data_IF_754191518065
#
_entry.id   IF_754191518065
#
_cell.length_a   1.000
_cell.length_b   1.000
_cell.length_c   1.000
_cell.angle_alpha   90.00
_cell.angle_beta   90.00
_cell.angle_gamma   90.00
#
_symmetry.space_group_name_H-M   'P 1'
#
loop_
_entity.id
_entity.type
_entity.pdbx_description
1 polymer ?
#
# COMPACT_ATOMS: atom_id res chain seq x y z
N UNK A 1 3.08 -6.04 -13.83
CA UNK A 1 3.61 -4.83 -12.89
C UNK A 1 5.15 -4.83 -12.80
N UNK A 2 5.90 -5.90 -13.34
CA UNK A 2 7.37 -6.51 -13.66
C UNK A 2 7.43 -5.31 -14.73
N UNK A 3 6.99 -5.75 -15.79
CA UNK A 3 7.43 -4.90 -16.95
C UNK A 3 7.78 -3.67 -16.78
N UNK A 4 6.35 -3.13 -16.43
CA UNK A 4 6.14 -1.41 -16.54
C UNK A 4 7.43 -0.76 -15.30
N UNK A 5 7.59 -1.60 -14.76
CA UNK A 5 8.75 -1.19 -14.04
C UNK A 5 10.24 -1.14 -14.37
N UNK A 6 10.09 -1.73 -15.60
CA UNK A 6 11.75 -1.97 -16.33
C UNK A 6 11.49 -1.05 -17.18
N UNK A 7 10.24 -1.24 -18.12
CA UNK A 7 10.19 0.26 -18.77
C UNK A 7 9.90 1.68 -18.67
N UNK A 8 9.90 2.00 -17.54
CA UNK A 8 10.19 3.27 -16.72
C UNK A 8 11.84 3.54 -16.82
N UNK A 9 12.74 2.55 -17.23
CA UNK A 9 13.77 2.23 -16.83
C UNK A 9 14.90 2.44 -15.37
N UNK A 10 13.62 1.66 -14.76
CA UNK A 10 13.83 1.29 -12.90
C UNK A 10 14.54 -0.05 -12.80
N UNK A 11 15.89 -0.08 -12.32
CA UNK A 11 16.10 -1.42 -11.75
C UNK A 11 15.36 -2.14 -10.48
N UNK A 12 14.81 -3.37 -11.05
CA UNK A 12 14.06 -4.18 -9.37
C UNK A 12 15.09 -4.55 -9.30
N UNK A 13 14.64 -4.76 -7.66
CA UNK A 13 15.82 -5.05 -6.10
C UNK A 13 15.58 -6.37 -6.34
N UNK A 14 14.19 -6.38 -5.38
CA UNK A 14 13.41 -7.38 -5.17
C UNK A 14 12.06 -7.28 -5.02
N UNK A 15 11.15 -7.79 -3.99
CA UNK A 15 9.27 -7.86 -4.17
C UNK A 15 9.36 -8.13 -2.54
N UNK A 16 8.88 -7.39 -1.53
CA UNK A 16 8.21 -7.67 -0.04
C UNK A 16 6.81 -7.70 -0.78
N UNK A 17 6.39 -8.95 0.40
CA UNK A 17 5.40 -9.72 0.55
C UNK A 17 4.20 -9.05 1.57
N UNK A 18 3.48 -8.34 1.88
CA UNK A 18 2.42 -8.50 2.92
C UNK A 18 2.01 -9.56 3.19
N UNK A 19 2.28 -10.42 3.76
CA UNK A 19 0.94 -11.24 4.20
C UNK A 19 0.14 -11.14 5.44
N UNK A 20 -1.07 -11.61 5.25
CA UNK A 20 -2.38 -11.51 5.89
C UNK A 20 -3.14 -13.17 6.05
N UNK A 21 -3.80 -13.21 7.46
CA UNK A 21 -4.22 -14.45 7.38
C UNK A 21 -5.88 -14.56 7.22
N UNK A 22 -6.65 -13.21 7.53
CA UNK A 22 -7.75 -12.58 7.02
C UNK A 22 -7.63 -12.01 6.18
N UNK A 23 -8.87 -12.53 5.42
CA UNK A 23 -9.37 -11.78 4.09
C UNK A 23 -10.81 -12.76 3.52
N UNK A 24 -11.62 -11.95 3.17
CA UNK A 24 -13.40 -12.56 2.69
C UNK A 24 -12.50 -12.75 1.39
N UNK A 25 -13.01 -14.27 1.00
CA UNK A 25 -13.18 -14.59 -0.67
C UNK A 25 -13.71 -13.31 -1.46
N UNK A 26 -13.23 -13.31 -2.80
CA UNK A 26 -13.88 -12.18 -3.26
C UNK A 26 -15.01 -13.02 -4.69
N UNK A 27 -14.50 -14.25 -4.40
CA UNK A 27 -15.75 -15.19 -5.39
C UNK A 27 -17.07 -14.76 -5.17
N UNK A 28 -17.82 -14.72 -6.08
CA UNK A 28 -19.29 -14.03 -6.40
C UNK A 28 -20.22 -15.40 -6.47
N UNK A 29 -21.16 -15.70 -5.83
CA UNK A 29 -21.95 -17.09 -6.53
C UNK A 29 -22.80 -16.92 -7.43
N UNK A 30 -22.84 -17.90 -8.37
CA UNK A 30 -23.43 -17.93 -10.18
C UNK A 30 -24.88 -17.40 -9.80
N UNK A 31 -25.67 -17.36 -9.10
CA UNK A 31 -27.25 -17.41 -8.86
C UNK A 31 -27.76 -15.96 -9.69
N UNK A 32 -26.86 -14.83 -9.04
CA UNK A 32 -27.09 -13.71 -9.93
C UNK A 32 -27.21 -13.47 -11.74
N UNK A 33 -26.36 -14.16 -12.09
CA UNK A 33 -25.91 -14.60 -13.14
C UNK A 33 -26.82 -15.26 -13.36
N UNK A 34 -26.76 -16.52 -13.00
CA UNK A 34 -28.22 -17.66 -13.72
C UNK A 34 -29.54 -16.80 -14.04
N UNK A 35 -30.01 -16.35 -12.58
CA UNK A 35 -31.11 -15.30 -12.70
C UNK A 35 -31.68 -14.86 -14.16
N UNK A 36 -30.61 -14.06 -14.56
CA UNK A 36 -30.41 -12.87 -15.52
C UNK A 36 -30.09 -13.64 -17.54
N UNK A 37 -29.96 -14.95 -17.15
CA UNK A 37 -30.00 -16.01 -18.59
C UNK A 37 -31.41 -15.82 -19.37
N UNK A 38 -31.41 -15.96 -20.38
CA UNK A 38 -32.77 -15.80 -21.45
C UNK A 38 -33.27 -17.41 -21.74
N UNK A 39 -33.05 -17.93 -20.46
CA UNK A 39 -33.67 -19.68 -20.46
C UNK A 39 -34.82 -19.86 -20.03
N UNK A 40 -35.49 -21.20 -19.98
CA UNK A 40 -36.61 -21.42 -19.21
C UNK A 40 -36.42 -21.67 -17.54
N UNK A 41 -37.25 -22.12 -17.12
CA UNK A 41 -37.29 -22.24 -15.69
C UNK A 41 -36.36 -23.43 -15.21
N UNK A 42 -36.82 -24.49 -15.83
CA UNK A 42 -36.26 -26.01 -15.95
C UNK A 42 -34.32 -26.06 -15.91
N UNK A 43 -34.28 -25.00 -17.41
CA UNK A 43 -32.87 -25.03 -17.64
C UNK A 43 -32.21 -24.03 -16.60
N UNK A 44 -32.80 -23.08 -16.05
CA UNK A 44 -32.28 -22.56 -15.26
C UNK A 44 -31.79 -23.55 -14.02
N UNK A 45 -32.96 -24.52 -12.93
CA UNK A 45 -32.66 -24.91 -12.09
C UNK A 45 -31.58 -26.19 -12.28
N UNK A 46 -31.75 -26.53 -13.40
CA UNK A 46 -30.71 -27.63 -13.72
C UNK A 46 -29.00 -26.87 -13.61
N UNK A 47 -29.27 -25.71 -14.05
CA UNK A 47 -27.75 -24.91 -14.10
C UNK A 47 -27.78 -24.52 -13.07
N UNK A 48 -28.29 -24.34 -11.68
CA UNK A 48 -27.79 -23.98 -10.41
C UNK A 48 -27.43 -25.60 -9.88
N UNK A 49 -28.33 -26.32 -10.07
CA UNK A 49 -27.64 -27.69 -9.87
C UNK A 49 -26.74 -28.30 -10.03
N UNK A 50 -25.74 -28.37 -10.98
CA UNK A 50 -24.63 -28.49 -12.00
C UNK A 50 -23.34 -27.65 -11.02
N UNK A 51 -24.12 -26.20 -11.14
CA UNK A 51 -23.00 -25.20 -10.39
C UNK A 51 -23.22 -25.41 -9.15
N UNK A 52 -23.76 -25.84 -8.43
CA UNK A 52 -23.51 -25.71 -6.53
C UNK A 52 -22.33 -26.04 -6.45
N UNK A 53 -22.05 -24.99 -5.18
CA UNK A 53 -20.66 -25.01 -4.86
C UNK A 53 -19.46 -24.41 -5.90
N UNK A 54 -20.14 -24.02 -7.46
CA UNK A 54 -19.44 -23.00 -8.05
C UNK A 54 -19.15 -21.70 -8.04
N UNK A 55 -18.19 -21.30 -8.11
CA UNK A 55 -18.26 -19.35 -7.39
C UNK A 55 -17.68 -18.53 -9.15
N UNK A 56 -17.25 -17.36 -8.80
CA UNK A 56 -16.47 -16.73 -10.25
C UNK A 56 -14.88 -17.14 -9.69
N UNK A 57 -13.67 -17.29 -10.39
CA UNK A 57 -12.70 -17.50 -10.34
C UNK A 57 -11.90 -16.43 -9.55
N UNK A 58 -12.30 -16.16 -8.12
CA UNK A 58 -11.50 -15.64 -7.68
C UNK A 58 -11.26 -16.24 -6.20
N UNK A 59 -10.03 -16.79 -5.86
CA UNK A 59 -9.45 -16.87 -4.72
C UNK A 59 -9.54 -15.80 -3.40
N UNK A 60 -9.57 -16.15 -2.26
CA UNK A 60 -9.07 -15.45 -1.18
C UNK A 60 -7.72 -15.26 -1.38
N UNK A 61 -7.51 -13.85 -1.70
CA UNK A 61 -6.19 -13.57 -1.54
C UNK A 61 -5.45 -13.37 -0.10
N UNK A 62 -4.27 -14.31 0.15
CA UNK A 62 -3.63 -13.56 1.88
C UNK A 62 -2.71 -12.81 1.59
N UNK A 63 -2.23 -12.36 0.45
CA UNK A 63 -0.82 -11.22 0.47
C UNK A 63 -1.33 -10.20 -1.08
N UNK A 64 -0.43 -8.96 -0.06
CA UNK A 64 -0.05 -8.18 -1.38
C UNK A 64 1.31 -8.03 -1.73
N UNK A 65 1.91 -7.84 -2.87
CA UNK A 65 3.11 -7.65 -2.82
C UNK A 65 3.86 -6.54 -3.46
N UNK A 66 4.75 -6.05 -2.74
CA UNK A 66 4.79 -4.58 -3.37
C UNK A 66 6.79 -4.70 -3.59
N UNK A 67 6.91 -4.01 -5.04
CA UNK A 67 7.63 -3.89 -5.54
C UNK A 67 8.70 -3.52 -5.43
N UNK A 68 10.33 -3.56 -5.10
CA UNK A 68 11.29 -2.32 -4.67
C UNK A 68 12.45 -2.33 -6.12
N UNK A 69 12.16 -1.04 -6.57
CA UNK A 69 13.45 -0.43 -7.70
C UNK A 69 13.80 0.58 -7.68
N UNK A 70 14.39 1.06 -7.98
CA UNK A 70 15.73 1.79 -8.12
C UNK A 70 15.71 2.54 -9.56
N UNK A 71 16.56 3.61 -9.74
CA UNK A 71 17.23 4.17 -10.77
C UNK A 71 18.51 3.31 -11.11
N UNK A 72 18.91 3.63 -12.31
CA UNK A 72 19.94 2.92 -12.15
C UNK A 72 21.01 3.70 -11.76
N UNK A 73 22.07 3.16 -10.86
CA UNK A 73 23.31 4.05 -10.38
C UNK A 73 24.26 4.60 -11.11
N UNK A 74 24.72 5.71 -10.90
CA UNK A 74 25.89 6.15 -11.79
C UNK A 74 27.03 6.15 -10.89
N UNK A 75 27.87 4.83 -11.54
CA UNK A 75 29.00 4.33 -10.57
C UNK A 75 28.60 3.13 -9.52
N UNK A 76 29.42 3.50 -8.24
CA UNK A 76 29.23 2.74 -7.15
C UNK A 76 27.69 2.87 -6.20
N UNK A 77 27.41 2.00 -5.60
CA UNK A 77 26.25 2.47 -4.56
C UNK A 77 26.42 3.37 -3.40
N UNK A 78 27.65 3.35 -3.01
CA UNK A 78 28.39 4.24 -2.47
C UNK A 78 28.45 5.53 -2.92
N UNK A 79 28.66 5.82 -4.07
CA UNK A 79 28.76 7.01 -4.52
C UNK A 79 27.50 7.57 -5.29
N UNK A 80 26.72 6.83 -5.13
CA UNK A 80 25.58 7.22 -5.49
C UNK A 80 24.76 7.90 -4.02
N UNK A 81 25.29 7.26 -3.43
CA UNK A 81 24.92 7.24 -1.99
C UNK A 81 25.34 8.64 -1.53
N UNK A 82 26.64 9.03 -1.42
CA UNK A 82 27.16 9.98 -1.13
C UNK A 82 26.39 11.07 -1.57
N UNK A 83 26.20 11.32 -3.15
CA UNK A 83 25.39 12.77 -3.98
C UNK A 83 24.18 12.64 -3.53
N UNK A 84 23.48 11.32 -3.17
CA UNK A 84 22.22 11.77 -3.48
C UNK A 84 21.10 11.21 -1.83
N UNK A 85 21.93 10.61 -1.04
CA UNK A 85 21.82 9.89 0.38
C UNK A 85 20.29 8.96 0.11
N UNK A 86 20.32 8.51 -0.71
CA UNK A 86 19.17 7.20 -0.85
C UNK A 86 20.39 5.98 -1.19
N UNK A 87 19.00 4.77 -2.08
CA UNK A 87 19.45 3.69 -2.98
C UNK A 87 20.33 2.66 -1.66
N UNK A 88 20.83 2.68 0.07
CA UNK A 88 21.04 1.60 0.37
C UNK A 88 19.40 1.20 1.36
N UNK A 89 19.73 -0.14 1.62
CA UNK A 89 18.90 -0.40 2.40
C UNK A 89 19.14 -0.30 3.93
N UNK A 90 18.71 0.02 4.92
CA UNK A 90 19.00 -0.08 6.23
C UNK A 90 18.85 -0.89 7.37
N UNK A 91 19.82 -2.41 7.11
CA UNK A 91 19.61 -2.99 7.82
C UNK A 91 20.04 -3.23 9.29
N UNK A 92 20.04 -2.10 10.13
CA UNK A 92 19.72 -2.34 11.40
C UNK A 92 18.10 -1.84 11.89
N UNK A 93 17.54 -1.73 10.74
CA UNK A 93 15.80 -1.67 11.23
C UNK A 93 15.42 -3.75 11.27
N UNK A 94 15.24 -3.97 12.71
CA UNK A 94 15.12 -5.17 13.04
C UNK A 94 13.45 -5.63 13.00
N UNK A 95 13.29 -6.99 12.70
CA UNK A 95 11.68 -7.18 12.79
C UNK A 95 11.49 -8.71 13.78
N UNK A 96 10.27 -8.85 13.96
CA UNK A 96 10.08 -10.20 15.08
C UNK A 96 11.15 -9.84 16.56
N UNK A 97 11.74 -10.92 16.66
CA UNK A 97 12.55 -11.09 17.68
C UNK A 97 14.37 -10.35 17.15
N UNK A 98 14.39 -9.22 17.25
CA UNK A 98 15.80 -8.80 17.08
C UNK A 98 15.91 -9.46 15.28
N UNK A 99 15.53 -9.59 14.37
CA UNK A 99 15.70 -10.15 12.81
C UNK A 99 16.50 -9.45 12.36
N UNK A 100 17.07 -9.72 11.16
CA UNK A 100 17.21 -9.20 10.14
C UNK A 100 16.17 -8.63 9.31
N UNK A 101 15.91 -7.48 8.52
CA UNK A 101 15.04 -7.66 7.47
C UNK A 101 14.39 -8.73 6.50
N UNK A 102 13.78 -8.71 6.49
CA UNK A 102 12.86 -9.50 5.43
C UNK A 102 12.38 -9.22 4.11
N UNK A 103 11.62 -9.95 3.27
CA UNK A 103 10.94 -9.43 1.82
C UNK A 103 9.68 -10.35 2.51
N UNK A 104 8.94 -10.81 3.26
CA UNK A 104 7.95 -11.11 4.26
C UNK A 104 7.30 -10.48 5.03
N UNK A 105 6.61 -9.56 5.14
CA UNK A 105 6.12 -8.70 6.35
C UNK A 105 4.90 -9.52 6.95
N UNK A 106 4.55 -9.30 8.23
CA UNK A 106 3.06 -9.57 8.74
C UNK A 106 2.88 -8.52 9.91
N UNK A 107 2.01 -8.45 10.17
CA UNK A 107 1.31 -7.05 11.18
C UNK A 107 0.47 -7.93 12.29
N UNK A 108 -0.05 -9.35 11.85
CA UNK A 108 -0.51 -10.09 12.76
C UNK A 108 0.33 -11.22 13.09
N UNK A 109 0.00 -12.10 13.95
CA UNK A 109 0.51 -13.05 15.10
C UNK A 109 -0.30 -14.46 14.36
N UNK A 110 0.74 -15.16 13.48
CA UNK A 110 0.45 -16.46 12.41
C UNK A 110 0.82 -17.76 13.59
N UNK A 111 2.45 -17.44 14.26
CA UNK A 111 2.44 -18.90 14.46
C UNK A 111 3.75 -18.15 15.07
N UNK A 112 4.34 -18.90 16.66
CA UNK A 112 5.36 -18.62 17.71
C UNK A 112 6.52 -18.69 16.43
N UNK A 113 7.03 -19.24 16.03
CA UNK A 113 8.21 -19.61 15.02
C UNK A 113 8.30 -18.50 13.74
N UNK A 114 6.87 -18.44 12.80
CA UNK A 114 7.33 -17.14 11.75
C UNK A 114 6.95 -15.86 12.09
N UNK A 115 6.59 -15.25 13.11
CA UNK A 115 6.56 -14.54 14.32
C UNK A 115 7.81 -13.50 14.33
N UNK A 116 8.46 -14.65 15.23
CA UNK A 116 10.19 -14.51 14.86
C UNK A 116 10.59 -13.90 14.09
N UNK A 117 10.19 -14.14 12.75
CA UNK A 117 11.05 -13.61 11.40
C UNK A 117 10.34 -12.61 10.48
N UNK A 118 9.26 -12.79 10.69
CA UNK A 118 8.15 -11.85 9.57
C UNK A 118 7.22 -10.39 10.40
N UNK A 119 7.20 -10.65 11.88
CA UNK A 119 5.94 -9.59 12.62
C UNK A 119 6.49 -7.97 12.44
N UNK A 120 5.75 -6.47 12.39
CA UNK A 120 5.92 -5.54 12.07
C UNK A 120 5.24 -5.17 13.20
N UNK A 121 5.35 -4.58 14.19
CA UNK A 121 4.79 -3.93 15.10
C UNK A 121 2.94 -3.62 14.87
N UNK A 122 1.88 -4.09 15.53
CA UNK A 122 0.83 -3.23 15.09
C UNK A 122 0.46 -1.92 15.56
N UNK A 123 -0.59 -1.23 14.19
CA UNK A 123 -1.23 0.12 15.04
C UNK A 123 -2.30 0.03 16.05
N UNK A 124 -2.05 0.89 17.32
CA UNK A 124 -2.79 0.57 18.52
C UNK A 124 -4.53 0.84 17.87
N UNK A 125 -5.70 0.45 18.87
CA UNK A 125 -6.98 1.36 18.06
C UNK A 125 -7.37 2.64 17.96
N UNK A 126 -6.48 3.28 18.39
CA UNK A 126 -6.73 4.99 18.48
C UNK A 126 -5.81 5.34 17.10
N UNK A 127 -5.54 4.58 16.44
CA UNK A 127 -4.61 5.17 15.09
C UNK A 127 -6.00 4.45 13.78
N UNK A 128 -6.81 3.46 14.28
CA UNK A 128 -8.10 3.18 12.90
C UNK A 128 -8.77 4.56 12.89
N UNK A 129 -8.97 6.26 13.88
CA UNK A 129 -9.80 7.06 13.93
C UNK A 129 -11.27 6.59 13.33
N UNK A 130 -12.02 7.14 13.89
CA UNK A 130 -13.77 7.13 13.71
C UNK A 130 -14.12 8.06 12.41
N UNK A 131 -13.05 8.42 11.27
CA UNK A 131 -13.40 8.93 10.58
C UNK A 131 -13.21 8.15 9.17
N UNK A 132 -12.30 6.85 9.09
CA UNK A 132 -11.55 6.31 8.18
C UNK A 132 -12.64 5.20 7.30
N UNK A 133 -13.45 5.97 6.11
CA UNK A 133 -14.36 5.08 5.90
C UNK A 133 -13.68 4.33 4.53
N UNK A 134 -12.18 4.56 4.39
CA UNK A 134 -11.70 4.19 2.64
C UNK A 134 -11.76 2.50 3.16
N UNK A 135 -12.03 1.72 1.78
CA UNK A 135 -12.10 0.42 1.78
C UNK A 135 -10.49 -0.13 1.72
N UNK A 136 -9.65 0.05 1.48
CA UNK A 136 -8.31 0.19 1.42
C UNK A 136 -7.20 0.57 1.85
N UNK A 137 -7.21 0.61 2.80
CA UNK A 137 -6.32 1.83 3.77
C UNK A 137 -5.26 0.61 3.91
N UNK A 138 -3.44 0.78 3.90
CA UNK A 138 -3.09 -0.09 3.95
C UNK A 138 -2.68 0.05 5.58
N UNK A 139 -1.91 -0.74 6.40
CA UNK A 139 -1.06 -0.70 7.66
C UNK A 139 0.14 0.69 8.13
N UNK A 140 -0.40 0.94 9.07
CA UNK A 140 0.45 2.27 9.27
C UNK A 140 1.68 1.97 9.83
N UNK A 141 1.72 1.09 10.53
CA UNK A 141 3.14 0.46 10.80
C UNK A 141 4.13 -0.02 9.23
N UNK A 142 3.56 -0.78 8.41
CA UNK A 142 4.19 -1.10 7.34
C UNK A 142 4.68 -0.44 6.45
N UNK A 143 4.03 1.22 6.31
CA UNK A 143 4.44 2.40 5.77
C UNK A 143 5.47 2.61 6.32
N UNK A 144 5.63 2.89 8.03
CA UNK A 144 6.73 3.00 8.52
C UNK A 144 7.81 2.36 8.57
N UNK A 145 7.62 0.98 9.09
CA UNK A 145 8.68 -0.18 8.04
C UNK A 145 9.39 0.29 6.70
N UNK A 146 9.05 0.14 6.00
CA UNK A 146 8.98 0.77 4.48
C UNK A 146 10.55 1.91 4.83
N UNK A 147 9.28 3.12 4.93
CA UNK A 147 10.21 4.59 4.73
C UNK A 147 11.29 4.26 5.91
N UNK A 148 11.61 3.41 6.80
CA UNK A 148 12.87 3.13 7.98
C UNK A 148 13.66 2.93 7.30
N UNK A 149 13.33 1.43 6.17
CA UNK A 149 14.13 0.60 5.56
C UNK A 149 14.70 0.99 4.10
N UNK A 150 14.47 2.31 3.98
CA UNK A 150 14.90 2.74 2.61
C UNK A 150 15.39 4.45 2.45
N UNK A 151 15.01 4.79 3.61
CA UNK A 151 15.29 6.16 4.07
C UNK A 151 16.52 6.52 4.89
N UNK A 152 17.76 7.54 4.77
CA UNK A 152 19.06 7.79 5.71
C UNK A 152 18.79 8.93 6.32
N UNK A 153 18.25 9.92 4.83
CA UNK A 153 18.30 11.21 5.75
C UNK A 153 16.65 11.99 6.19
N UNK A 154 16.92 12.30 7.42
CA UNK A 154 15.37 13.58 7.81
C UNK A 154 15.13 14.16 7.09
N UNK A 155 16.06 14.92 5.82
CA UNK A 155 15.54 15.74 4.31
C UNK A 155 14.78 14.69 2.96
N UNK A 156 15.27 13.79 3.63
CA UNK A 156 14.23 12.76 3.01
C UNK A 156 12.72 13.17 2.06
N UNK A 157 12.71 12.55 0.95
CA UNK A 157 10.93 13.15 0.60
C UNK A 157 10.68 11.87 0.04
N UNK A 158 9.30 11.83 0.96
CA UNK A 158 8.28 10.50 0.57
C UNK A 158 7.29 11.01 -0.51
N UNK A 159 7.51 10.26 -1.48
CA UNK A 159 6.36 10.92 -2.36
C UNK A 159 5.17 9.61 -3.06
N UNK A 160 3.67 9.98 -2.48
CA UNK A 160 2.76 9.02 -2.41
C UNK A 160 1.82 9.70 -4.00
N UNK A 161 1.99 9.45 -4.92
CA UNK A 161 1.60 9.73 -6.28
C UNK A 161 -0.17 9.37 -6.44
N UNK A 162 -0.50 8.73 -5.42
CA UNK A 162 -1.96 8.02 -5.45
C UNK A 162 -2.49 7.21 -3.82
N UNK A 163 -2.01 9.05 -2.95
CA UNK A 163 -1.83 8.87 -1.73
C UNK A 163 -3.20 8.43 -1.01
N UNK A 164 -5.16 8.86 -1.29
CA UNK A 164 -5.83 8.32 -0.82
C UNK A 164 -6.04 9.01 0.08
N UNK A 165 -6.11 8.57 1.55
CA UNK A 165 -6.43 8.80 2.91
C UNK A 165 -5.36 9.12 3.41
N UNK A 166 -4.11 9.08 2.86
CA UNK A 166 -2.64 10.04 3.58
C UNK A 166 -1.88 9.15 4.98
N UNK A 167 -2.33 7.72 4.49
CA UNK A 167 -1.42 6.56 5.32
C UNK A 167 0.16 6.52 5.11
N UNK A 168 0.43 6.72 3.89
CA UNK A 168 1.79 6.75 3.72
C UNK A 168 2.51 8.38 3.92
N UNK A 169 1.49 9.65 3.72
CA UNK A 169 2.22 10.65 4.35
C UNK A 169 2.29 10.79 5.89
N UNK A 170 1.07 10.10 6.78
CA UNK A 170 1.12 9.82 7.88
C UNK A 170 2.44 8.81 8.49
N UNK A 171 2.67 8.84 8.29
CA UNK A 171 3.60 7.46 8.24
C UNK A 171 5.27 8.39 8.03
N UNK A 172 5.15 9.00 6.86
CA UNK A 172 6.79 10.00 6.44
C UNK A 172 6.20 11.03 8.29
N UNK A 173 4.99 11.69 7.90
CA UNK A 173 5.59 12.91 8.93
C UNK A 173 5.72 11.97 10.55
N UNK A 174 5.50 10.96 10.46
CA UNK A 174 5.99 10.16 11.89
C UNK A 174 7.14 10.14 12.25
N UNK A 175 7.76 9.86 11.11
CA UNK A 175 9.38 9.59 11.10
C UNK A 175 10.70 10.49 10.76
N UNK A 176 9.06 11.78 10.78
CA UNK A 176 10.11 13.43 10.53
C UNK A 176 10.72 13.62 9.03
N UNK A 177 10.21 12.62 8.74
CA UNK A 177 10.39 13.18 6.86
C UNK A 177 9.63 14.05 5.92
N UNK A 178 10.03 14.16 5.12
CA UNK A 178 9.42 15.27 4.17
C UNK A 178 8.56 14.45 3.14
N UNK A 179 7.05 15.11 3.26
CA UNK A 179 6.62 13.74 2.03
C UNK A 179 5.63 15.18 0.87
N UNK A 180 5.55 14.31 -0.03
CA UNK A 180 4.30 14.79 -1.36
C UNK A 180 3.47 13.75 -1.30
N UNK A 181 1.75 14.45 -1.51
CA UNK A 181 1.04 14.05 -1.72
C UNK A 181 -0.02 13.94 -2.78
N UNK A 182 -0.04 12.89 -3.48
CA UNK A 182 -1.13 13.62 -4.93
C UNK A 182 -1.92 13.02 -4.79
N UNK A 183 -4.02 13.10 -5.28
CA UNK A 183 -4.64 12.35 -5.26
C UNK A 183 -5.44 12.98 -6.15
N UNK A 184 -6.68 11.75 -7.18
CA UNK A 184 -7.46 12.48 -7.81
C UNK A 184 -8.78 12.90 -7.10
N UNK A 185 -8.88 11.98 -6.41
CA UNK A 185 -10.07 12.12 -5.09
C UNK A 185 -10.47 13.20 -3.80
N UNK A 186 -10.79 14.00 -4.45
CA UNK A 186 -10.74 15.55 -3.23
C UNK A 186 -11.27 14.65 -2.07
N UNK A 187 -12.19 13.75 -2.06
CA UNK A 187 -12.56 13.63 -0.54
C UNK A 187 -11.84 12.91 0.07
N UNK A 188 -10.92 12.29 -0.29
CA UNK A 188 -9.66 11.02 0.06
C UNK A 188 -8.70 12.33 0.23
N UNK A 189 -8.52 13.32 -0.39
CA UNK A 189 -7.86 14.48 0.17
C UNK A 189 -7.91 14.82 1.55
N UNK A 190 -9.54 15.37 1.35
CA UNK A 190 -9.78 16.20 3.03
C UNK A 190 -9.74 14.99 3.86
N UNK A 191 -10.18 13.48 4.13
CA UNK A 191 -9.39 13.17 4.77
C UNK A 191 -7.93 13.05 5.12
N UNK A 192 -7.07 12.81 4.24
CA UNK A 192 -5.89 12.91 4.54
C UNK A 192 -5.63 14.05 5.05
N UNK A 193 -6.02 15.69 4.58
CA UNK A 193 -5.15 16.67 5.50
C UNK A 193 -5.75 16.34 6.96
N UNK A 194 -7.01 15.91 7.29
CA UNK A 194 -7.70 15.96 8.56
C UNK A 194 -6.85 15.02 9.38
N UNK A 195 -6.02 13.91 8.77
CA UNK A 195 -5.13 12.78 9.74
C UNK A 195 -3.62 13.72 9.37
N UNK A 196 -3.34 14.27 8.79
CA UNK A 196 -2.39 14.95 9.31
C UNK A 196 -1.97 16.51 9.77
N UNK A 197 -3.34 16.79 10.40
CA UNK A 197 -3.52 17.79 11.54
C UNK A 197 -3.76 19.38 10.79
N UNK A 198 -3.96 19.30 9.43
CA UNK A 198 -3.83 20.01 8.79
C UNK A 198 -6.12 21.15 9.12
N UNK A 199 -5.89 21.79 9.55
CA UNK A 199 -7.22 22.36 9.67
C UNK A 199 -7.37 23.20 8.17
N UNK A 200 -8.80 23.21 7.67
CA UNK A 200 -9.03 24.06 6.65
C UNK A 200 -8.41 25.58 6.52
N UNK A 201 -7.73 25.21 5.29
CA UNK A 201 -7.02 26.57 4.75
C UNK A 201 -7.80 27.38 4.45
N UNK A 202 -8.47 28.75 4.79
CA UNK A 202 -9.81 29.59 3.73
C UNK A 202 -9.60 29.23 2.68
N UNK A 203 -9.99 29.26 1.53
CA UNK A 203 -10.18 29.53 -0.05
C UNK A 203 -9.58 30.81 -0.05
N UNK A 204 -8.02 31.18 0.04
CA UNK A 204 -7.97 31.93 -1.50
C UNK A 204 -7.62 31.40 -2.54
N UNK A 205 -8.35 31.85 -3.25
CA UNK A 205 -8.15 31.73 -4.49
C UNK A 205 -6.82 31.80 -5.35
N UNK A 206 -5.85 30.75 -5.32
CA UNK A 206 -4.69 31.08 -6.26
C UNK A 206 -5.66 31.27 -7.80
N UNK A 207 -5.19 32.19 -8.28
CA UNK A 207 -5.92 32.54 -9.53
C UNK A 207 -4.26 31.68 -10.67
N UNK A 208 -4.93 30.44 -10.54
CA UNK A 208 -3.86 29.72 -11.38
C UNK A 208 -3.99 30.06 -12.75
N UNK A 209 -2.73 30.40 -13.14
CA UNK A 209 -2.51 30.49 -14.41
C UNK A 209 -2.48 28.98 -15.45
N UNK A 210 -3.58 29.08 -16.18
CA UNK A 210 -3.49 27.59 -16.72
C UNK A 210 -2.59 27.26 -17.21
N UNK A 211 -2.01 25.82 -16.50
CA UNK A 211 -1.01 24.64 -16.62
C UNK A 211 -0.47 24.13 -15.78
N UNK A 212 -1.04 23.85 -14.59
CA UNK A 212 -0.46 23.05 -13.99
C UNK A 212 -1.16 22.35 -12.82
N UNK A 213 -0.77 20.59 -13.21
CA UNK A 213 -1.76 19.87 -12.03
C UNK A 213 -1.22 20.03 -10.38
N UNK A 214 -2.63 20.08 -9.68
CA UNK A 214 -2.64 19.64 -8.48
C UNK A 214 -1.57 19.38 -7.66
N UNK A 215 0.04 20.08 -7.59
CA UNK A 215 0.55 19.78 -6.68
C UNK A 215 0.75 20.80 -4.56
N UNK A 216 0.68 18.89 -4.09
CA UNK A 216 0.89 20.08 -2.67
C UNK A 216 2.34 19.68 -1.88
#
# INVERSE_FOLDING_TARGET
MVSAIDDAGLLIRDCFIWFYTQNQPKAMGLNHFINRLNEDFESKETLRKELSGWKTPQIKSCFEPIAMAQKKPEGTFLENFRRYQVGLINTNIRVGEEMFPCNILTIEQIEPNIDKCFLIVKPDKSEKGEYNNHKTVKPLSLCEHLIKLVTYSEDSIILDPFCGSGTTLLAAKRLNRRYIGIDINKEYLKIAKKRLGGLDYPNKSIKLRKEQACLF
#
